data_IF_043150438767
#
_entry.id   IF_043150438767
#
_cell.length_a   1.000
_cell.length_b   1.000
_cell.length_c   1.000
_cell.angle_alpha   90.00
_cell.angle_beta   90.00
_cell.angle_gamma   90.00
#
_symmetry.space_group_name_H-M   'P 1'
#
loop_
_entity.id
_entity.type
_entity.pdbx_description
1 polymer ?
#
# COMPACT_ATOMS: atom_id res chain seq x y z
N UNK A 1 -46.29 -17.13 -15.14
CA UNK A 1 -46.60 -17.81 -13.67
C UNK A 1 -45.45 -18.30 -12.79
N UNK A 2 -45.72 -17.66 -11.41
CA UNK A 2 -44.37 -17.74 -10.83
C UNK A 2 -44.27 -19.08 -9.81
N UNK A 3 -43.38 -19.86 -9.31
CA UNK A 3 -42.67 -20.62 -8.82
C UNK A 3 -41.78 -19.95 -7.59
N UNK A 4 -41.63 -20.53 -6.62
CA UNK A 4 -40.91 -20.68 -5.53
C UNK A 4 -39.83 -21.41 -6.31
N UNK A 5 -38.18 -21.44 -6.10
CA UNK A 5 -36.88 -22.18 -6.18
C UNK A 5 -36.93 -22.92 -5.12
N UNK A 6 -37.12 -24.25 -5.36
CA UNK A 6 -36.97 -25.62 -4.26
C UNK A 6 -38.69 -25.27 -3.50
N UNK A 7 -39.16 -24.69 -3.82
CA UNK A 7 -40.61 -24.66 -2.96
C UNK A 7 -41.88 -25.56 -3.40
N UNK A 8 -42.68 -26.12 -2.55
CA UNK A 8 -44.30 -27.42 -3.23
C UNK A 8 -44.99 -26.02 -3.61
N UNK A 9 -45.16 -27.07 -4.84
CA UNK A 9 -46.76 -26.59 -4.79
C UNK A 9 -47.73 -26.56 -4.60
N UNK A 10 -47.95 -24.63 -4.18
CA UNK A 10 -49.31 -24.12 -3.32
C UNK A 10 -48.41 -23.64 -2.07
N UNK A 11 -47.17 -23.63 -1.85
CA UNK A 11 -46.48 -22.60 -0.58
C UNK A 11 -46.38 -21.48 -0.60
N UNK A 12 -46.91 -20.45 0.13
CA UNK A 12 -47.27 -19.36 0.43
C UNK A 12 -45.77 -18.63 0.00
N UNK A 13 -46.06 -17.60 -0.91
CA UNK A 13 -44.92 -16.68 -0.70
C UNK A 13 -44.47 -15.65 0.66
N UNK A 14 -43.49 -16.02 0.95
CA UNK A 14 -42.64 -15.33 2.18
C UNK A 14 -41.72 -14.03 1.55
N UNK A 15 -42.19 -12.72 2.08
CA UNK A 15 -41.28 -11.88 1.73
C UNK A 15 -39.95 -11.75 2.72
N UNK A 16 -38.92 -11.11 1.23
CA UNK A 16 -37.28 -11.54 1.65
C UNK A 16 -37.19 -12.91 1.87
N UNK A 17 -37.16 -14.14 1.72
CA UNK A 17 -36.73 -14.96 2.08
C UNK A 17 -37.24 -15.97 0.91
N UNK A 18 -38.09 -15.54 0.23
CA UNK A 18 -38.65 -16.84 -1.04
C UNK A 18 -38.16 -15.99 -2.45
N UNK A 19 -37.49 -17.17 -2.90
CA UNK A 19 -36.30 -16.70 -4.21
C UNK A 19 -37.29 -17.28 -5.13
N UNK A 20 -38.22 -16.46 -6.13
CA UNK A 20 -38.97 -16.41 -7.20
C UNK A 20 -38.81 -16.49 -8.50
N UNK A 21 -39.35 -17.57 -9.25
CA UNK A 21 -38.66 -17.45 -10.87
C UNK A 21 -40.12 -16.95 -11.25
N UNK A 22 -40.10 -16.24 -12.38
CA UNK A 22 -41.07 -16.03 -13.13
C UNK A 22 -40.87 -16.70 -14.50
N UNK A 23 -41.97 -17.10 -14.66
CA UNK A 23 -42.18 -17.74 -16.08
C UNK A 23 -43.13 -16.71 -16.81
N UNK A 24 -43.18 -16.66 -18.44
CA UNK A 24 -44.11 -15.72 -19.52
C UNK A 24 -45.09 -17.04 -19.16
N UNK A 25 -46.19 -16.42 -19.38
CA UNK A 25 -47.56 -17.52 -19.46
C UNK A 25 -47.90 -18.35 -20.32
N UNK A 26 -47.22 -17.53 -21.53
CA UNK A 26 -47.66 -17.76 -22.89
C UNK A 26 -46.12 -19.00 -23.41
N UNK A 27 -45.03 -18.26 -23.73
CA UNK A 27 -44.00 -18.46 -23.80
C UNK A 27 -43.03 -19.94 -22.92
N UNK A 28 -43.37 -19.68 -21.41
CA UNK A 28 -43.00 -20.82 -20.66
C UNK A 28 -41.44 -20.33 -20.29
N UNK A 29 -41.13 -19.57 -21.17
CA UNK A 29 -39.11 -18.60 -20.66
C UNK A 29 -39.81 -18.32 -19.24
N UNK A 30 -38.22 -18.45 -18.53
CA UNK A 30 -38.24 -17.47 -17.38
C UNK A 30 -36.81 -16.37 -17.69
N UNK A 31 -37.56 -15.22 -17.01
CA UNK A 31 -36.32 -13.72 -17.77
C UNK A 31 -35.40 -13.84 -16.96
N UNK A 32 -34.17 -13.78 -17.93
CA UNK A 32 -32.73 -13.93 -17.66
C UNK A 32 -31.97 -12.43 -17.79
N UNK A 33 -31.40 -12.01 -16.55
CA UNK A 33 -30.83 -10.59 -16.59
C UNK A 33 -29.19 -10.85 -16.95
N UNK A 34 -29.01 -10.98 -17.96
CA UNK A 34 -27.67 -10.78 -18.51
C UNK A 34 -26.65 -9.64 -17.98
N UNK A 35 -25.07 -10.10 -17.87
CA UNK A 35 -24.62 -8.74 -17.55
C UNK A 35 -23.45 -7.89 -18.57
N UNK A 36 -24.44 -8.58 -20.13
CA UNK A 36 -23.67 -7.70 -21.23
C UNK A 36 -24.00 -6.63 -21.56
N UNK A 37 -23.54 -5.56 -20.93
CA UNK A 37 -24.16 -4.09 -21.54
C UNK A 37 -25.66 -4.37 -22.52
N UNK A 38 -26.15 -4.60 -22.16
CA UNK A 38 -27.99 -3.53 -22.74
C UNK A 38 -28.32 -3.17 -21.25
N UNK A 39 -28.56 -1.25 -21.20
CA UNK A 39 -28.38 -0.96 -20.17
C UNK A 39 -29.59 -1.11 -19.13
N UNK A 40 -30.11 -2.23 -18.92
CA UNK A 40 -31.57 -2.13 -17.62
C UNK A 40 -31.35 -4.15 -17.54
N UNK A 41 -30.48 -4.14 -16.52
CA UNK A 41 -30.67 -5.20 -15.34
C UNK A 41 -30.90 -4.61 -13.75
N UNK A 42 -32.80 -4.34 -13.97
CA UNK A 42 -33.56 -3.61 -12.59
C UNK A 42 -34.80 -5.06 -12.45
N UNK A 43 -34.28 -6.01 -11.17
CA UNK A 43 -35.31 -6.48 -10.89
C UNK A 43 -35.61 -5.79 -9.55
N UNK A 44 -35.99 -4.47 -9.30
CA UNK A 44 -36.40 -3.66 -8.59
C UNK A 44 -37.90 -4.14 -8.59
N UNK A 45 -38.51 -5.02 -8.00
CA UNK A 45 -40.18 -4.87 -8.44
C UNK A 45 -40.94 -3.18 -7.69
N UNK A 46 -40.67 -2.41 -8.42
CA UNK A 46 -41.96 -1.53 -8.08
C UNK A 46 -43.14 -1.13 -7.71
N UNK A 47 -43.20 -2.00 -7.34
CA UNK A 47 -44.66 -2.61 -6.36
C UNK A 47 -45.64 -1.44 -6.47
N UNK A 48 -46.24 -0.36 -7.23
CA UNK A 48 -47.15 0.31 -6.60
C UNK A 48 -48.49 -0.82 -6.71
N UNK A 49 -48.72 -1.25 -5.73
CA UNK A 49 -49.71 -1.71 -4.99
C UNK A 49 -50.84 -0.43 -4.24
N UNK A 50 -51.80 -0.72 -4.31
CA UNK A 50 -53.04 0.52 -3.47
C UNK A 50 -52.55 0.25 -1.75
N UNK A 51 -52.54 0.83 -1.31
CA UNK A 51 -52.21 0.71 0.30
C UNK A 51 -53.01 0.16 1.13
N UNK A 52 -52.24 -1.33 1.69
CA UNK A 52 -53.02 -2.33 2.09
C UNK A 52 -53.73 -1.74 3.71
N UNK A 53 -54.68 -2.87 3.53
CA UNK A 53 -56.40 -2.48 4.28
C UNK A 53 -55.73 -2.21 5.79
N UNK A 54 -54.83 -2.76 6.26
CA UNK A 54 -54.27 -3.07 7.39
C UNK A 54 -52.66 -2.67 7.77
N UNK A 55 -51.85 -2.31 8.74
CA UNK A 55 -50.76 -2.08 8.77
C UNK A 55 -49.51 -3.29 8.69
N UNK A 56 -48.67 -3.64 7.75
CA UNK A 56 -48.56 -4.58 7.69
C UNK A 56 -46.81 -4.65 8.36
N UNK A 57 -46.57 -5.98 9.01
CA UNK A 57 -45.21 -6.04 10.12
C UNK A 57 -44.04 -5.55 9.58
N UNK A 58 -43.29 -4.53 10.15
CA UNK A 58 -41.97 -3.90 9.68
C UNK A 58 -41.11 -5.06 9.62
N UNK A 59 -40.46 -5.88 8.58
CA UNK A 59 -39.31 -6.73 8.75
C UNK A 59 -38.29 -5.69 8.78
N UNK A 60 -37.73 -6.34 9.53
CA UNK A 60 -35.82 -5.80 9.73
C UNK A 60 -35.03 -6.62 9.05
N UNK A 61 -34.42 -6.21 7.83
CA UNK A 61 -33.34 -6.43 7.04
C UNK A 61 -32.18 -6.94 7.96
N UNK A 62 -31.73 -6.63 9.11
CA UNK A 62 -30.97 -7.53 10.02
C UNK A 62 -31.29 -8.92 10.22
N UNK A 63 -32.62 -9.02 10.21
CA UNK A 63 -32.36 -10.24 10.87
C UNK A 63 -32.48 -11.75 9.54
N UNK A 64 -32.31 -10.55 8.01
CA UNK A 64 -31.88 -11.38 7.29
C UNK A 64 -30.65 -11.63 6.84
N UNK A 65 -29.43 -10.93 7.57
CA UNK A 65 -28.04 -10.38 7.10
C UNK A 65 -27.52 -11.71 6.85
N UNK A 66 -26.84 -12.36 6.51
CA UNK A 66 -26.19 -13.02 5.73
C UNK A 66 -25.06 -13.24 7.14
N UNK A 67 -24.67 -14.36 7.96
CA UNK A 67 -23.20 -14.77 8.97
C UNK A 67 -22.49 -14.49 8.43
N UNK A 68 -21.34 -15.05 9.19
CA UNK A 68 -20.48 -14.20 8.96
C UNK A 68 -19.51 -15.38 7.74
N UNK A 69 -19.36 -16.69 7.72
CA UNK A 69 -19.09 -17.47 6.70
C UNK A 69 -19.79 -17.40 5.64
N UNK A 70 -21.13 -16.81 5.16
CA UNK A 70 -21.21 -16.48 3.88
C UNK A 70 -21.22 -15.01 3.59
N UNK A 71 -20.32 -14.13 4.00
CA UNK A 71 -20.17 -12.62 4.28
C UNK A 71 -18.76 -13.18 3.34
N UNK A 72 -18.15 -13.96 3.99
CA UNK A 72 -16.91 -13.78 3.54
C UNK A 72 -16.38 -14.51 2.52
N UNK A 73 -17.24 -15.78 2.16
CA UNK A 73 -17.24 -16.10 0.56
C UNK A 73 -17.50 -15.43 -0.25
N UNK A 74 -18.70 -14.72 -0.16
CA UNK A 74 -19.13 -13.41 -0.84
C UNK A 74 -18.32 -12.46 -1.32
N UNK A 75 -17.46 -12.01 -0.10
CA UNK A 75 -16.49 -11.01 -0.27
C UNK A 75 -15.25 -11.41 -1.10
N UNK A 76 -14.87 -12.44 -0.87
CA UNK A 76 -13.94 -13.36 -1.62
C UNK A 76 -14.37 -13.23 -3.23
N UNK A 77 -15.34 -14.04 -3.10
CA UNK A 77 -16.08 -14.47 -4.64
C UNK A 77 -16.23 -12.72 -5.23
N UNK A 78 -16.14 -11.91 -4.65
CA UNK A 78 -16.59 -10.38 -5.23
C UNK A 78 -15.37 -9.74 -5.06
N UNK A 79 -13.97 -10.01 -4.29
CA UNK A 79 -12.75 -9.59 -4.59
C UNK A 79 -11.96 -10.18 -6.04
N UNK A 80 -12.23 -11.65 -6.03
CA UNK A 80 -11.77 -12.26 -7.23
C UNK A 80 -12.62 -12.02 -8.70
N UNK A 81 -13.41 -11.84 -8.35
CA UNK A 81 -14.05 -11.32 -9.49
C UNK A 81 -13.94 -9.84 -9.94
N UNK A 82 -13.44 -9.09 -9.00
CA UNK A 82 -13.22 -7.91 -9.58
C UNK A 82 -11.73 -7.58 -10.12
N UNK A 83 -10.59 -8.75 -8.99
CA UNK A 83 -9.39 -8.92 -9.48
C UNK A 83 -9.47 -9.56 -10.93
N UNK A 84 -10.05 -10.21 -11.39
CA UNK A 84 -9.99 -11.22 -12.72
C UNK A 84 -10.34 -10.24 -13.61
N UNK A 85 -11.20 -9.07 -13.78
CA UNK A 85 -11.14 -7.74 -14.52
C UNK A 85 -10.01 -6.93 -14.75
N UNK A 86 -9.13 -6.62 -13.91
CA UNK A 86 -8.07 -6.09 -13.50
C UNK A 86 -7.08 -6.60 -14.79
N UNK A 87 -6.99 -6.45 -15.54
CA UNK A 87 -6.23 -6.76 -16.99
C UNK A 87 -5.32 -5.67 -17.43
N UNK A 88 -3.76 -5.73 -17.58
CA UNK A 88 -3.06 -4.57 -17.83
C UNK A 88 -3.52 -3.94 -19.17
N UNK A 89 -3.84 -2.31 -19.43
CA UNK A 89 -4.25 -1.86 -20.35
C UNK A 89 -3.37 -2.08 -21.57
N UNK A 90 -3.85 -2.12 -22.81
CA UNK A 90 -2.92 -2.09 -23.71
C UNK A 90 -1.57 -1.30 -24.07
N UNK A 91 -0.07 -1.63 -24.44
CA UNK A 91 0.70 -0.83 -23.92
C UNK A 91 1.31 -0.23 -21.93
N UNK A 92 0.19 -0.96 -21.67
CA UNK A 92 0.74 -0.45 -19.93
C UNK A 92 1.95 -1.35 -19.43
N UNK A 93 3.21 -1.13 -19.13
CA UNK A 93 4.47 -1.63 -19.12
C UNK A 93 4.27 -2.04 -17.92
N UNK A 94 3.95 -3.41 -17.30
CA UNK A 94 3.47 -3.86 -15.64
C UNK A 94 4.93 -5.13 -16.01
N UNK A 95 4.96 -5.23 -14.86
CA UNK A 95 6.40 -6.30 -13.87
C UNK A 95 5.93 -7.36 -14.55
N UNK A 96 6.71 -8.58 -14.45
CA UNK A 96 6.33 -9.92 -14.35
C UNK A 96 6.70 -10.46 -13.53
N UNK A 97 6.69 -11.62 -12.83
CA UNK A 97 7.07 -12.00 -11.40
C UNK A 97 8.21 -12.77 -11.34
N UNK A 98 8.73 -13.59 -12.55
CA UNK A 98 10.29 -13.70 -12.87
C UNK A 98 10.99 -12.70 -13.11
N UNK A 99 10.89 -11.38 -12.88
CA UNK A 99 11.83 -10.11 -12.93
C UNK A 99 12.03 -9.81 -11.44
N UNK A 100 11.18 -10.09 -10.75
CA UNK A 100 10.97 -9.60 -9.24
C UNK A 100 12.44 -10.41 -8.57
N UNK A 101 13.14 -11.40 -8.12
CA UNK A 101 14.30 -11.92 -7.88
C UNK A 101 15.49 -11.21 -8.29
N UNK A 102 15.68 -10.41 -9.16
CA UNK A 102 16.93 -9.93 -10.24
C UNK A 102 16.51 -8.62 -10.30
N UNK A 103 15.74 -7.83 -9.77
CA UNK A 103 15.44 -6.34 -10.02
C UNK A 103 15.15 -5.56 -11.61
N UNK A 104 14.78 -6.89 -12.51
CA UNK A 104 15.08 -6.84 -13.79
C UNK A 104 14.23 -5.25 -14.23
N UNK A 105 13.14 -5.00 -13.66
CA UNK A 105 12.18 -3.96 -13.92
C UNK A 105 11.03 -3.17 -12.46
N UNK A 106 11.63 -2.36 -12.41
CA UNK A 106 11.31 -1.24 -11.56
C UNK A 106 10.07 -0.77 -12.11
N UNK A 107 9.24 -0.25 -10.96
CA UNK A 107 8.11 0.37 -11.11
C UNK A 107 8.47 2.00 -11.13
N UNK A 108 8.40 2.95 -12.34
CA UNK A 108 8.53 4.13 -12.40
C UNK A 108 7.37 5.18 -11.86
N UNK A 109 7.72 5.49 -10.60
CA UNK A 109 7.04 6.40 -9.97
C UNK A 109 7.82 7.98 -10.69
N UNK A 110 6.90 8.08 -11.65
CA UNK A 110 7.61 9.23 -12.72
C UNK A 110 6.89 10.69 -11.45
N UNK A 111 8.50 11.13 -10.65
CA UNK A 111 8.49 12.36 -10.18
C UNK A 111 9.28 13.41 -11.00
N UNK A 112 7.96 14.11 -11.18
CA UNK A 112 8.11 15.68 -11.52
C UNK A 112 8.96 16.00 -10.92
N UNK A 113 10.33 17.33 -10.85
CA UNK A 113 11.27 18.07 -10.14
C UNK A 113 10.15 18.35 -9.19
N UNK A 114 8.91 18.94 -9.13
CA UNK A 114 8.26 19.22 -8.52
C UNK A 114 7.48 18.66 -7.30
N UNK A 115 7.46 17.19 -7.75
CA UNK A 115 6.99 15.72 -6.57
C UNK A 115 8.55 16.10 -5.59
N UNK A 116 9.74 15.91 -6.36
CA UNK A 116 10.93 15.84 -6.01
C UNK A 116 10.87 16.70 -4.70
N UNK A 117 11.26 18.12 -5.13
CA UNK A 117 11.08 19.22 -4.11
C UNK A 117 9.84 19.19 -2.88
N UNK A 118 8.61 18.33 -3.60
CA UNK A 118 7.96 18.46 -2.05
C UNK A 118 8.42 17.36 -1.26
N UNK A 119 8.93 15.88 -2.07
CA UNK A 119 8.95 15.04 -0.96
C UNK A 119 10.55 15.54 -0.32
N UNK A 120 11.50 16.68 -0.82
CA UNK A 120 12.15 16.84 0.20
C UNK A 120 11.85 18.41 1.23
N UNK A 121 11.25 18.84 0.77
CA UNK A 121 10.21 19.63 1.81
C UNK A 121 9.40 19.04 3.12
N UNK A 122 8.93 18.16 3.14
CA UNK A 122 8.24 16.56 3.98
C UNK A 122 9.24 16.07 4.73
N UNK A 123 10.37 15.94 3.89
CA UNK A 123 11.59 14.89 4.75
C UNK A 123 12.45 16.05 5.74
N UNK A 124 12.85 17.49 4.85
CA UNK A 124 13.07 18.45 5.79
C UNK A 124 12.35 18.46 6.84
N UNK A 125 10.91 19.26 6.61
CA UNK A 125 9.96 19.00 8.12
C UNK A 125 9.75 18.25 8.82
N UNK A 126 10.36 16.66 8.61
CA UNK A 126 10.15 15.83 9.44
C UNK A 126 11.51 15.64 10.39
N UNK A 127 12.85 16.12 9.35
CA UNK A 127 14.02 16.24 10.38
C UNK A 127 13.85 17.43 10.99
N UNK A 128 13.40 18.19 11.18
CA UNK A 128 12.90 19.67 11.87
C UNK A 128 12.32 19.35 13.14
N UNK A 129 11.29 18.06 13.02
CA UNK A 129 10.04 18.00 13.99
C UNK A 129 10.66 17.01 15.03
N UNK A 130 11.78 16.73 14.47
CA UNK A 130 12.40 15.66 15.66
C UNK A 130 13.53 16.16 15.78
N UNK A 131 14.35 17.28 15.21
CA UNK A 131 15.26 17.80 15.85
C UNK A 131 15.44 18.86 16.66
N UNK A 132 14.24 19.92 16.21
CA UNK A 132 13.97 21.39 17.19
C UNK A 132 13.46 20.96 18.51
N UNK A 133 12.95 20.19 18.82
CA UNK A 133 12.14 19.96 20.14
C UNK A 133 13.42 19.94 21.38
N UNK A 134 14.44 18.84 20.84
CA UNK A 134 15.56 18.72 21.71
C UNK A 134 16.44 19.83 22.29
N UNK A 135 16.43 21.20 21.33
CA UNK A 135 16.98 22.19 22.11
C UNK A 135 16.21 22.98 23.07
N UNK A 136 14.99 22.66 23.12
CA UNK A 136 13.89 23.16 24.12
C UNK A 136 13.74 22.27 25.45
N UNK A 137 14.89 20.84 25.63
CA UNK A 137 14.29 19.61 26.35
C UNK A 137 15.59 20.23 27.69
N UNK A 138 15.77 20.62 28.72
CA UNK A 138 16.32 20.94 29.69
C UNK A 138 17.11 19.34 30.35
N UNK A 139 16.70 18.42 30.05
CA UNK A 139 17.04 16.92 30.32
C UNK A 139 18.62 16.24 29.37
N UNK A 140 19.67 15.51 30.50
CA UNK A 140 20.60 14.85 29.83
C UNK A 140 19.81 14.21 28.29
N UNK A 141 20.90 14.70 26.95
CA UNK A 141 20.66 14.26 25.90
C UNK A 141 21.56 13.73 24.86
N UNK A 142 21.62 12.44 24.44
CA UNK A 142 22.70 11.77 24.23
C UNK A 142 22.40 11.10 22.89
N UNK A 143 23.65 10.72 22.16
CA UNK A 143 23.16 10.92 20.61
C UNK A 143 22.29 9.70 19.74
N UNK A 144 22.19 9.06 20.63
CA UNK A 144 21.28 8.01 19.96
C UNK A 144 20.04 8.91 19.90
N UNK A 145 19.18 9.97 20.88
CA UNK A 145 18.06 10.80 20.24
C UNK A 145 18.18 11.30 18.88
N UNK A 146 19.23 11.40 18.16
CA UNK A 146 18.92 12.38 16.73
C UNK A 146 18.94 10.77 15.87
N UNK A 147 18.98 9.60 16.33
CA UNK A 147 18.63 8.61 15.09
C UNK A 147 17.62 9.12 14.63
N UNK A 148 16.11 8.92 14.78
CA UNK A 148 15.00 9.40 14.03
C UNK A 148 15.47 10.86 13.28
N UNK A 149 15.79 11.55 13.71
CA UNK A 149 15.82 12.87 12.50
C UNK A 149 16.91 12.37 11.90
N UNK A 150 17.94 11.34 12.07
CA UNK A 150 19.05 11.12 11.14
C UNK A 150 18.29 10.54 10.15
N UNK A 151 17.23 9.39 10.29
CA UNK A 151 16.75 8.66 8.96
C UNK A 151 15.92 9.72 7.75
N UNK A 152 15.44 10.73 8.77
CA UNK A 152 14.63 11.45 7.20
C UNK A 152 16.13 12.60 6.40
N UNK A 153 17.27 12.60 7.13
CA UNK A 153 18.04 13.55 6.66
C UNK A 153 18.46 12.52 5.77
N UNK A 154 18.79 11.55 5.69
CA UNK A 154 19.63 9.92 5.23
C UNK A 154 18.39 9.91 3.64
N UNK A 155 17.17 10.46 3.65
CA UNK A 155 16.12 9.88 2.69
C UNK A 155 15.87 11.49 1.70
N UNK A 156 16.65 12.58 2.45
CA UNK A 156 16.51 13.37 2.22
C UNK A 156 17.98 14.13 1.24
N UNK A 157 18.95 12.76 1.56
CA UNK A 157 20.55 13.18 0.80
C UNK A 157 19.99 12.53 -0.23
N UNK A 158 19.44 10.87 -0.71
CA UNK A 158 18.77 10.45 -1.31
C UNK A 158 18.04 11.07 -2.40
N UNK A 159 17.20 12.02 -1.97
CA UNK A 159 16.28 12.91 -2.74
C UNK A 159 17.03 13.74 -3.67
N UNK A 160 18.45 14.58 -2.92
CA UNK A 160 19.34 15.61 -3.32
C UNK A 160 19.70 14.81 -4.17
N UNK A 161 20.92 13.61 -3.70
CA UNK A 161 21.37 13.61 -5.15
C UNK A 161 21.12 12.68 -6.47
N UNK A 162 19.24 12.40 -5.91
CA UNK A 162 18.72 11.88 -7.01
C UNK A 162 18.19 13.57 -8.15
N UNK A 163 18.01 14.57 -7.25
CA UNK A 163 17.88 15.73 -7.96
C UNK A 163 19.10 16.66 -8.68
N UNK A 164 20.18 16.45 -8.37
CA UNK A 164 21.51 16.48 -8.81
C UNK A 164 21.81 15.88 -9.65
N UNK A 165 22.13 14.79 -9.67
CA UNK A 165 22.42 13.72 -10.68
C UNK A 165 21.52 13.53 -11.84
N UNK A 166 20.00 13.81 -11.49
CA UNK A 166 19.40 13.67 -12.44
C UNK A 166 19.28 15.03 -13.97
N UNK A 167 20.30 15.81 -14.13
CA UNK A 167 20.62 16.51 -15.36
C UNK A 167 22.04 15.99 -15.76
N UNK A 168 22.31 15.02 -15.39
CA UNK A 168 23.84 14.20 -15.69
C UNK A 168 23.56 12.83 -16.84
N UNK A 169 24.05 13.25 -17.91
CA UNK A 169 24.13 11.27 -18.93
C UNK A 169 24.28 10.23 -18.33
N UNK A 170 23.45 9.30 -18.39
CA UNK A 170 22.85 8.20 -17.92
C UNK A 170 24.24 7.37 -17.16
N UNK A 171 25.18 7.33 -18.31
CA UNK A 171 26.42 6.89 -17.68
C UNK A 171 27.31 7.57 -16.34
N UNK A 172 27.36 8.80 -16.38
CA UNK A 172 27.53 9.56 -15.17
C UNK A 172 26.84 9.73 -13.83
N UNK A 173 25.82 9.97 -14.18
CA UNK A 173 24.66 9.19 -13.05
C UNK A 173 25.01 8.20 -12.81
N UNK A 174 24.99 6.76 -13.22
CA UNK A 174 25.57 5.78 -12.77
C UNK A 174 26.61 5.75 -12.16
N UNK A 175 27.73 6.13 -12.53
CA UNK A 175 29.13 6.24 -11.85
C UNK A 175 29.12 7.10 -10.79
N UNK A 176 28.45 8.72 -10.68
CA UNK A 176 28.36 9.20 -9.26
C UNK A 176 27.58 8.31 -8.56
N UNK A 177 26.37 7.94 -8.77
CA UNK A 177 25.73 7.11 -7.47
C UNK A 177 26.51 5.65 -7.41
N UNK A 178 26.85 4.78 -7.78
CA UNK A 178 27.85 3.76 -8.06
C UNK A 178 29.11 4.32 -6.77
N UNK A 179 29.76 5.28 -7.05
CA UNK A 179 30.92 6.09 -6.03
C UNK A 179 30.47 6.71 -4.99
N UNK A 180 29.21 7.21 -5.04
CA UNK A 180 28.62 7.24 -3.75
C UNK A 180 28.18 6.27 -3.03
N UNK A 181 27.35 5.26 -3.28
CA UNK A 181 26.95 3.70 -2.44
C UNK A 181 28.62 2.95 -2.16
N UNK A 182 29.50 2.99 -3.58
CA UNK A 182 30.75 2.54 -2.83
C UNK A 182 31.52 3.23 -1.14
N UNK A 183 31.65 4.36 -1.32
CA UNK A 183 32.11 5.53 -0.08
C UNK A 183 30.94 5.11 0.94
N UNK A 184 29.75 4.99 0.69
CA UNK A 184 29.05 4.18 2.28
C UNK A 184 29.64 3.46 2.46
N UNK A 185 29.75 2.12 1.89
CA UNK A 185 29.77 0.48 2.48
C UNK A 185 31.68 1.04 2.50
N UNK A 186 32.65 1.52 1.88
CA UNK A 186 33.71 1.56 2.81
C UNK A 186 33.93 2.35 3.64
N UNK A 187 33.26 2.97 4.11
CA UNK A 187 33.10 4.03 5.09
C UNK A 187 32.49 2.99 6.53
N UNK A 188 31.56 2.25 6.22
CA UNK A 188 30.99 1.32 6.92
C UNK A 188 32.28 -0.16 7.42
N UNK A 189 32.47 -0.59 6.31
CA UNK A 189 33.40 -1.23 5.97
C UNK A 189 34.93 -0.92 7.39
N UNK A 190 35.02 0.61 7.19
CA UNK A 190 36.42 1.30 7.57
C UNK A 190 36.01 1.40 9.26
N UNK A 191 34.79 1.70 9.69
CA UNK A 191 34.39 2.15 10.69
C UNK A 191 33.54 0.60 11.55
N UNK A 192 33.44 -0.56 11.05
CA UNK A 192 32.88 -1.37 11.16
C UNK A 192 33.27 -2.19 12.83
N UNK A 193 34.47 -1.82 13.29
CA UNK A 193 34.88 -2.55 14.87
C UNK A 193 34.00 -1.23 15.73
N UNK A 194 33.47 0.06 15.36
CA UNK A 194 32.75 0.67 16.54
C UNK A 194 31.58 0.05 16.66
N UNK A 195 30.80 -0.51 15.52
CA UNK A 195 29.88 -0.91 15.97
C UNK A 195 29.72 -2.06 16.43
N UNK A 196 30.36 -3.26 15.65
CA UNK A 196 31.07 -4.66 16.32
C UNK A 196 31.09 -4.78 17.68
N UNK A 197 32.49 -4.25 17.85
CA UNK A 197 33.03 -4.35 19.07
C UNK A 197 34.32 -3.97 18.57
N UNK A 198 34.75 -3.44 19.51
CA UNK A 198 36.95 -2.78 19.19
C UNK A 198 37.52 -3.69 20.04
N UNK A 199 38.88 -4.90 19.28
CA UNK A 199 39.88 -5.17 19.80
C UNK A 199 41.34 -4.60 19.96
N UNK A 200 41.87 -4.47 20.77
CA UNK A 200 42.94 -3.82 21.06
C UNK A 200 42.88 -2.25 22.13
N UNK A 201 44.05 -1.79 22.08
CA UNK A 201 43.99 -0.72 22.79
C UNK A 201 43.14 0.73 22.29
N UNK A 202 43.03 1.51 23.19
CA UNK A 202 42.08 2.66 22.63
C UNK A 202 42.76 3.57 21.79
N UNK A 203 41.86 4.61 20.72
CA UNK A 203 42.23 5.30 19.76
C UNK A 203 43.37 6.29 20.39
N UNK A 204 43.34 6.50 21.80
CA UNK A 204 44.46 8.04 22.22
C UNK A 204 45.66 7.31 22.51
N UNK A 205 45.97 6.19 22.52
CA UNK A 205 47.44 5.63 22.11
C UNK A 205 47.98 5.73 20.97
N UNK A 206 49.35 6.12 20.65
CA UNK A 206 49.94 6.29 19.87
C UNK A 206 50.19 4.86 19.35
N UNK A 207 50.40 3.73 19.55
CA UNK A 207 50.36 2.76 19.04
C UNK A 207 49.17 1.80 18.80
N UNK A 208 47.90 2.37 18.81
CA UNK A 208 46.61 1.87 18.78
C UNK A 208 46.60 1.82 17.25
N UNK A 209 45.86 0.16 16.73
CA UNK A 209 45.39 0.04 15.37
C UNK A 209 44.32 1.06 14.48
N UNK A 210 43.66 1.34 15.74
CA UNK A 210 42.21 2.46 15.72
C UNK A 210 42.76 4.05 15.68
N UNK A 211 43.97 3.96 15.99
CA UNK A 211 44.22 5.68 16.19
C UNK A 211 43.74 6.21 14.82
N UNK A 212 44.41 5.66 14.04
CA UNK A 212 43.91 6.54 12.09
C UNK A 212 42.43 6.33 12.09
N UNK A 213 41.48 5.30 12.53
CA UNK A 213 40.26 6.06 11.98
C UNK A 213 39.44 7.45 13.36
N UNK A 214 40.64 8.18 14.05
CA UNK A 214 40.19 9.04 14.89
C UNK A 214 40.15 10.18 13.66
N UNK A 215 39.54 10.68 13.11
CA UNK A 215 39.26 12.09 12.65
C UNK A 215 39.37 13.71 12.67
N UNK A 216 38.38 13.21 14.47
CA UNK A 216 38.19 13.92 14.61
C UNK A 216 38.96 14.16 16.24
N UNK A 217 39.28 15.39 16.96
CA UNK A 217 40.21 15.41 18.42
C UNK A 217 39.45 14.87 19.44
N UNK A 218 38.05 15.29 19.29
CA UNK A 218 36.91 15.25 20.18
C UNK A 218 36.25 13.54 19.57
N UNK A 219 36.35 12.59 19.21
CA UNK A 219 36.45 11.91 19.08
C UNK A 219 37.14 10.27 20.11
N UNK A 220 36.21 9.79 21.02
CA UNK A 220 36.58 9.08 22.25
C UNK A 220 35.90 7.59 21.69
N UNK A 221 36.57 6.77 21.54
CA UNK A 221 36.24 5.39 21.31
C UNK A 221 37.91 4.57 21.14
#
# INVERSE_FOLDING_TARGET
>A
MVQIVGGKAGQVVETVTSRLTFYHYIERCAPCCVTNFINFCIPFVLNCFPPPPSPVPSVNFQVYAPGFISRFFESHAVMLQGNAGLKPKEGEVTSRPWQWPINYRGQFFSATKWKLLRAAVWLFGGWLIHYLPFYAMGRVLYFHHYFPALVFNSMLAGVMLDYITGRLPGWLRHACLGTAMAGLVYSFVLFSPLAYGMSGPFSHEPNSTLASLKWLSSWEF
#
